data_IF_158509840873
#
_entry.id   IF_158509840873
#
_cell.length_a   1.000
_cell.length_b   1.000
_cell.length_c   1.000
_cell.angle_alpha   90.00
_cell.angle_beta   90.00
_cell.angle_gamma   90.00
#
_symmetry.space_group_name_H-M   'P 1'
#
loop_
_entity.id
_entity.type
_entity.pdbx_description
1 polymer ?
#
# COMPACT_ATOMS: atom_id res chain seq x y z
N UNK A 1 -30.54 38.20 -34.54
CA UNK A 1 -30.40 36.59 -34.69
C UNK A 1 -29.84 36.34 -32.98
N UNK A 2 -30.02 35.57 -32.33
CA UNK A 2 -29.68 35.13 -31.15
C UNK A 2 -29.52 33.51 -30.42
N UNK A 3 -28.86 33.41 -31.57
CA UNK A 3 -28.53 31.99 -32.07
C UNK A 3 -27.50 31.57 -30.77
N UNK A 4 -26.72 32.53 -30.30
CA UNK A 4 -25.20 32.47 -29.38
C UNK A 4 -26.05 32.52 -27.70
N UNK A 5 -26.85 33.62 -27.63
CA UNK A 5 -27.11 33.71 -26.15
C UNK A 5 -28.15 32.35 -26.00
N UNK A 6 -29.15 31.77 -25.94
CA UNK A 6 -30.65 30.88 -26.17
C UNK A 6 -29.73 29.48 -25.98
N UNK A 7 -28.65 29.33 -26.71
CA UNK A 7 -27.98 27.93 -26.43
C UNK A 7 -26.33 27.88 -25.80
N UNK A 8 -25.87 29.06 -25.11
CA UNK A 8 -24.91 28.88 -24.39
C UNK A 8 -25.61 27.89 -22.97
N UNK A 9 -26.79 28.35 -22.32
CA UNK A 9 -26.62 27.97 -21.01
C UNK A 9 -27.13 26.41 -20.95
N UNK A 10 -27.25 25.66 -22.46
CA UNK A 10 -26.90 24.57 -22.76
C UNK A 10 -25.68 23.77 -22.82
N UNK A 11 -24.65 24.70 -23.49
CA UNK A 11 -23.29 23.95 -23.88
C UNK A 11 -22.55 24.05 -22.12
N UNK A 12 -22.88 25.46 -21.48
CA UNK A 12 -22.43 25.29 -20.04
C UNK A 12 -22.81 24.09 -19.60
N UNK A 13 -23.66 23.66 -19.90
CA UNK A 13 -24.62 22.86 -18.61
C UNK A 13 -24.23 21.17 -19.33
N UNK A 14 -23.79 20.87 -20.71
CA UNK A 14 -23.09 20.27 -21.40
C UNK A 14 -21.71 19.46 -20.82
N UNK A 15 -20.65 20.70 -20.59
CA UNK A 15 -19.50 20.97 -20.29
C UNK A 15 -19.43 20.51 -19.14
N UNK A 16 -20.36 21.23 -18.06
CA UNK A 16 -20.32 21.17 -16.79
C UNK A 16 -20.47 19.42 -16.06
N UNK A 17 -21.69 19.08 -16.84
CA UNK A 17 -21.84 17.66 -16.50
C UNK A 17 -21.08 16.86 -17.28
N UNK A 18 -20.29 16.78 -18.29
CA UNK A 18 -19.08 15.94 -18.67
C UNK A 18 -17.91 15.72 -17.45
N UNK A 19 -17.60 17.44 -17.55
CA UNK A 19 -16.50 17.38 -16.05
C UNK A 19 -16.71 16.96 -14.65
N UNK A 20 -18.29 17.35 -14.40
CA UNK A 20 -18.80 16.10 -13.10
C UNK A 20 -18.18 14.71 -13.20
N UNK A 21 -18.60 14.10 -14.25
CA UNK A 21 -18.85 12.63 -14.52
C UNK A 21 -17.41 12.36 -14.98
N UNK A 22 -16.31 13.01 -15.39
CA UNK A 22 -14.63 12.57 -15.23
C UNK A 22 -14.39 12.96 -13.88
N UNK A 23 -14.29 14.10 -13.46
CA UNK A 23 -14.16 14.13 -11.63
C UNK A 23 -14.78 13.08 -10.89
N UNK A 24 -16.01 12.27 -11.43
CA UNK A 24 -16.55 11.50 -10.47
C UNK A 24 -16.21 10.23 -10.70
N UNK A 25 -15.34 9.84 -11.88
CA UNK A 25 -15.09 8.54 -12.50
C UNK A 25 -13.53 8.37 -11.55
N UNK A 26 -12.47 9.64 -11.89
CA UNK A 26 -11.29 9.60 -11.38
C UNK A 26 -11.33 10.03 -9.91
N UNK A 27 -12.41 10.59 -9.05
CA UNK A 27 -12.91 10.23 -7.64
C UNK A 27 -12.77 8.68 -7.21
N UNK A 28 -13.72 8.32 -8.20
CA UNK A 28 -13.92 6.79 -7.59
C UNK A 28 -12.87 5.63 -7.95
N UNK A 29 -12.32 5.88 -9.14
CA UNK A 29 -10.57 4.99 -9.00
C UNK A 29 -9.62 5.37 -8.20
N UNK A 30 -10.22 6.70 -7.47
CA UNK A 30 -8.64 7.25 -6.50
C UNK A 30 -9.71 6.13 -5.33
N UNK A 31 -10.54 6.34 -4.79
CA UNK A 31 -11.38 5.69 -3.79
C UNK A 31 -10.81 4.52 -3.77
N UNK A 32 -11.32 3.77 -4.72
CA UNK A 32 -10.69 1.75 -5.28
C UNK A 32 -9.38 1.72 -5.32
N UNK A 33 -8.51 2.77 -5.48
CA UNK A 33 -7.07 2.26 -5.43
C UNK A 33 -6.83 2.29 -3.78
N UNK A 34 -7.31 3.58 -3.36
CA UNK A 34 -6.63 3.68 -1.95
C UNK A 34 -7.40 2.80 -0.78
N UNK A 35 -8.86 2.35 -1.18
CA UNK A 35 -9.19 1.29 -0.59
C UNK A 35 -8.97 -0.38 -1.13
N UNK A 36 -7.93 -0.63 -1.95
CA UNK A 36 -7.39 -1.69 -2.15
C UNK A 36 -5.74 -1.58 -1.49
N UNK A 37 -4.92 -0.54 -1.91
CA UNK A 37 -4.04 0.25 -0.78
C UNK A 37 -3.82 -0.83 0.53
N UNK A 38 -5.03 0.20 1.45
CA UNK A 38 -5.63 -0.41 2.26
C UNK A 38 -6.01 -1.82 3.21
N UNK A 39 -6.47 -2.22 2.09
CA UNK A 39 -7.19 -4.10 2.54
C UNK A 39 -5.65 -4.66 1.66
N UNK A 40 -4.86 -4.12 0.90
CA UNK A 40 -3.43 -4.94 1.07
C UNK A 40 -2.33 -4.24 2.03
N UNK A 41 -2.57 -3.29 3.02
CA UNK A 41 -1.88 -2.66 4.07
C UNK A 41 -2.02 -3.94 5.69
N UNK A 42 -3.41 -3.80 5.38
CA UNK A 42 -4.51 -4.55 6.47
C UNK A 42 -3.80 -5.67 6.28
N UNK A 43 -3.98 -6.85 5.20
CA UNK A 43 -3.09 -7.95 5.33
C UNK A 43 -1.69 -8.02 4.89
N UNK A 44 -1.13 -7.54 4.92
CA UNK A 44 0.58 -7.41 4.47
C UNK A 44 1.14 -7.33 6.02
N UNK A 45 1.04 -5.69 6.39
CA UNK A 45 1.23 -4.97 7.77
C UNK A 45 0.72 -6.25 8.51
N UNK A 46 -0.91 -6.60 8.81
CA UNK A 46 -1.26 -7.15 9.85
C UNK A 46 -0.60 -8.75 10.05
N UNK A 47 -0.19 -9.46 8.65
CA UNK A 47 0.44 -11.08 9.02
C UNK A 47 1.58 -10.04 9.70
N UNK A 48 2.60 -9.62 9.25
CA UNK A 48 4.23 -9.52 9.28
C UNK A 48 3.88 -8.52 10.66
N UNK A 49 2.80 -7.81 11.55
CA UNK A 49 2.89 -7.51 12.86
C UNK A 49 2.63 -8.55 13.70
N UNK A 50 1.74 -9.39 13.41
CA UNK A 50 1.61 -10.64 14.18
C UNK A 50 2.19 -11.33 14.38
N UNK A 51 2.95 -12.11 13.46
CA UNK A 51 4.24 -12.58 13.35
C UNK A 51 5.38 -12.24 13.82
N UNK A 52 5.49 -11.14 14.07
CA UNK A 52 6.82 -10.66 14.70
C UNK A 52 6.36 -10.25 16.34
N UNK A 53 5.01 -10.11 16.47
CA UNK A 53 4.91 -10.23 18.00
C UNK A 53 5.10 -11.02 18.66
N UNK A 54 4.48 -12.52 17.95
CA UNK A 54 4.89 -14.19 18.48
C UNK A 54 6.24 -14.44 18.75
N UNK A 55 7.06 -14.13 17.50
CA UNK A 55 8.82 -14.16 17.84
C UNK A 55 9.35 -13.36 18.41
N UNK A 56 9.23 -12.11 19.16
CA UNK A 56 9.14 -11.51 20.05
C UNK A 56 8.91 -12.08 21.69
N UNK A 57 8.11 -12.98 21.64
CA UNK A 57 8.01 -13.94 22.77
C UNK A 57 8.66 -15.13 23.26
N UNK A 58 9.35 -15.47 22.29
CA UNK A 58 10.23 -16.46 22.38
C UNK A 58 11.48 -16.39 23.02
N UNK A 59 11.61 -17.14 23.99
CA UNK A 59 12.65 -17.08 25.12
C UNK A 59 13.68 -17.73 24.82
N UNK A 60 14.03 -18.61 23.74
CA UNK A 60 15.12 -19.38 23.10
C UNK A 60 15.87 -18.31 22.36
N UNK A 61 16.82 -17.77 22.18
CA UNK A 61 17.52 -17.24 21.79
C UNK A 61 18.03 -17.86 20.05
N UNK A 62 17.88 -18.91 20.15
CA UNK A 62 18.45 -19.64 18.92
C UNK A 62 17.20 -20.17 17.80
N UNK A 63 15.52 -20.62 18.60
CA UNK A 63 14.23 -20.33 18.41
C UNK A 63 14.11 -19.39 17.62
N UNK A 64 14.35 -18.25 18.36
CA UNK A 64 14.02 -16.97 17.98
C UNK A 64 14.40 -16.08 16.73
N UNK A 65 15.99 -16.57 16.73
CA UNK A 65 16.68 -16.22 14.84
C UNK A 65 16.17 -16.81 14.43
N UNK A 66 16.08 -18.76 14.54
CA UNK A 66 15.48 -19.58 13.59
C UNK A 66 14.02 -18.75 13.00
N UNK A 67 13.59 -18.06 13.90
CA UNK A 67 11.68 -17.39 13.43
C UNK A 67 11.76 -16.46 12.71
N UNK A 68 13.04 -15.61 13.33
CA UNK A 68 13.12 -14.35 12.94
C UNK A 68 13.39 -14.70 10.56
N UNK A 69 14.24 -15.50 11.10
CA UNK A 69 14.75 -15.83 9.51
C UNK A 69 13.96 -16.49 8.27
N UNK A 70 12.93 -17.26 9.34
CA UNK A 70 11.58 -17.72 8.34
C UNK A 70 10.67 -17.05 8.29
N UNK A 71 10.83 -15.36 9.08
CA UNK A 71 9.46 -13.97 8.61
C UNK A 71 10.09 -13.49 7.68
N UNK A 72 11.74 -12.89 7.99
CA UNK A 72 12.38 -12.53 6.69
C UNK A 72 12.16 -13.09 5.09
N UNK A 73 11.97 -14.36 5.11
CA UNK A 73 11.76 -15.65 4.16
C UNK A 73 10.12 -15.55 3.48
N UNK A 74 9.05 -15.39 4.39
CA UNK A 74 7.97 -15.35 4.62
C UNK A 74 7.98 -14.10 4.05
N UNK A 75 8.05 -12.97 3.99
CA UNK A 75 7.55 -11.38 3.64
C UNK A 75 8.60 -10.80 2.63
N UNK A 76 10.32 -11.57 2.67
CA UNK A 76 10.69 -10.43 1.77
C UNK A 76 11.31 -11.28 0.04
N UNK A 77 9.73 -12.36 0.26
CA UNK A 77 10.11 -12.65 -1.67
C UNK A 77 9.53 -11.28 -2.40
N UNK A 78 10.56 -10.82 -2.64
CA UNK A 78 10.27 -9.30 -3.29
C UNK A 78 9.38 -9.09 -4.57
N UNK A 79 8.98 -10.61 -4.85
CA UNK A 79 8.02 -10.73 -6.26
C UNK A 79 6.31 -9.86 -5.49
N UNK A 80 6.25 -8.79 -5.56
CA UNK A 80 5.00 -7.70 -6.14
C UNK A 80 4.34 -7.85 -4.82
N UNK A 81 4.54 -8.14 -3.57
CA UNK A 81 4.41 -8.04 -2.15
C UNK A 81 4.38 -6.41 -1.55
N UNK A 82 5.57 -6.21 -0.76
CA UNK A 82 6.20 -5.44 -0.59
C UNK A 82 5.53 -3.65 -0.97
N UNK A 83 5.88 -4.11 -2.65
CA UNK A 83 5.63 -2.69 -3.31
C UNK A 83 4.06 -1.98 -3.14
N UNK A 84 3.14 -3.64 -2.83
CA UNK A 84 1.47 -3.17 -2.98
C UNK A 84 1.47 -2.48 -2.10
N UNK A 85 2.26 -2.27 -0.54
CA UNK A 85 1.97 -1.13 0.75
C UNK A 85 2.19 0.07 -0.39
N UNK A 86 2.59 0.88 -0.97
CA UNK A 86 2.54 2.07 -1.96
C UNK A 86 3.12 3.48 -0.65
N UNK A 87 3.83 2.66 0.49
CA UNK A 87 4.39 3.33 1.36
C UNK A 87 5.53 3.01 1.33
N UNK A 88 6.18 4.24 0.69
CA UNK A 88 8.07 4.04 0.73
C UNK A 88 8.76 4.37 2.16
N UNK A 89 7.95 4.76 3.04
CA UNK A 89 8.89 5.28 4.44
C UNK A 89 8.57 3.03 5.26
N UNK A 90 7.69 2.32 4.63
CA UNK A 90 7.18 1.40 5.15
C UNK A 90 8.00 0.49 4.49
N UNK A 91 8.13 0.64 2.95
CA UNK A 91 9.23 -0.21 2.41
C UNK A 91 10.75 0.19 3.14
N UNK A 92 11.44 1.00 2.80
CA UNK A 92 12.44 1.53 3.47
C UNK A 92 12.74 0.58 5.04
N UNK A 93 11.56 1.20 6.10
CA UNK A 93 11.42 0.50 6.92
C UNK A 93 11.76 -1.19 7.07
N UNK A 94 10.86 -1.77 6.29
CA UNK A 94 11.59 -3.26 6.43
C UNK A 94 12.76 -3.46 5.72
N UNK A 95 13.01 -2.61 4.79
CA UNK A 95 14.87 -2.98 3.99
C UNK A 95 15.77 -2.88 4.94
N UNK A 96 15.66 -1.53 6.21
CA UNK A 96 16.75 -1.28 6.76
C UNK A 96 16.87 -2.34 7.97
N UNK A 97 15.55 -2.86 8.54
CA UNK A 97 15.40 -4.07 9.21
C UNK A 97 16.20 -5.36 8.71
N UNK A 98 16.32 -5.86 7.71
CA UNK A 98 16.38 -6.97 6.61
C UNK A 98 17.93 -7.12 6.75
N UNK A 99 18.30 -5.75 6.32
CA UNK A 99 19.95 -5.42 6.53
C UNK A 99 20.58 -5.84 7.65
N UNK A 100 19.80 -4.77 9.17
CA UNK A 100 20.33 -5.29 10.25
C UNK A 100 20.62 -6.37 10.26
N UNK A 101 19.22 -7.16 10.09
CA UNK A 101 19.54 -8.69 10.42
C UNK A 101 20.50 -9.94 9.68
N UNK A 102 20.97 -9.37 8.29
CA UNK A 102 21.70 -9.97 7.83
C UNK A 102 23.16 -9.46 8.44
N UNK A 103 23.52 -8.10 8.83
CA UNK A 103 24.51 -7.56 9.10
C UNK A 103 24.80 -7.95 10.45
N UNK A 104 24.03 -8.75 11.59
CA UNK A 104 24.21 -9.61 12.50
C UNK A 104 24.68 -11.40 12.93
N UNK A 105 23.98 -11.96 11.31
CA UNK A 105 24.38 -13.04 10.90
C UNK A 105 25.62 -13.29 10.40
N UNK A 106 26.64 -12.10 9.79
CA UNK A 106 27.57 -12.55 9.87
C UNK A 106 28.92 -11.68 10.36
N UNK A 107 28.32 -11.57 11.24
CA UNK A 107 29.53 -11.54 13.15
C UNK A 107 29.58 -12.65 13.79
#
# INVERSE_FOLDING_TARGET
MTLTKEYLPILVAIVAASLAYLYKKRNNKLNNFYAQVKESLEGILGSMYFDLRIILQIEDEFEKNHEVQKWFNKHGRIDMSLFKLGDRNLINSYLDLEKEYTETEHR
#
